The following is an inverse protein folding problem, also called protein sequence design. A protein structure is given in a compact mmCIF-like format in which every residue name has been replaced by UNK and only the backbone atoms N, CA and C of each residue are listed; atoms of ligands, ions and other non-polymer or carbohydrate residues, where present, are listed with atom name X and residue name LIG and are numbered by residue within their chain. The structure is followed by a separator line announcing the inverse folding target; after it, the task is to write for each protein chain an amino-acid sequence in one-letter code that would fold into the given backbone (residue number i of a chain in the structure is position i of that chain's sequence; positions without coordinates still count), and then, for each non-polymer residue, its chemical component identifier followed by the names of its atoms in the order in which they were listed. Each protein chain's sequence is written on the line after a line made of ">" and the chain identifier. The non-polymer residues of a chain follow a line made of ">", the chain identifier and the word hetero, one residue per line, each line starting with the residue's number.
data_IF_074058153541
#
_entry.id   IF_074058153541
#
_cell.length_a   1.000
_cell.length_b   1.000
_cell.length_c   1.000
_cell.angle_alpha   90.00
_cell.angle_beta   90.00
_cell.angle_gamma   90.00
#
_symmetry.space_group_name_H-M   'P 1'
#
loop_
_entity.id
_entity.type
_entity.pdbx_description
1 polymer ?
#
# COMPACT_ATOMS: atom_id res chain seq x y z
N UNK A 1 39.93 38.73 31.22
CA UNK A 1 40.38 39.50 30.33
C UNK A 1 39.14 39.11 28.90
N UNK A 2 38.20 40.02 28.83
CA UNK A 2 37.12 39.66 27.85
C UNK A 2 37.46 40.21 26.10
N UNK A 3 37.78 39.87 25.35
CA UNK A 3 38.26 39.93 24.00
C UNK A 3 36.86 40.49 23.26
N UNK A 4 36.95 41.62 22.99
CA UNK A 4 35.66 41.81 22.20
C UNK A 4 36.81 42.15 20.00
N UNK A 5 35.97 40.94 19.90
CA UNK A 5 36.23 41.25 18.14
C UNK A 5 35.39 41.91 17.00
N UNK A 6 35.54 43.15 17.02
CA UNK A 6 35.07 44.03 15.96
C UNK A 6 35.46 43.72 14.54
N UNK A 7 34.45 42.90 13.98
CA UNK A 7 34.81 43.26 12.21
C UNK A 7 34.65 43.74 12.21
N UNK A 8 36.08 44.18 11.19
CA UNK A 8 36.22 44.93 10.10
C UNK A 8 36.51 44.63 8.42
N UNK A 9 36.04 45.29 7.95
CA UNK A 9 35.72 44.84 6.24
C UNK A 9 36.92 45.37 5.66
N UNK A 10 37.00 44.64 4.30
CA UNK A 10 38.61 45.18 3.91
C UNK A 10 38.95 46.22 3.55
N UNK A 11 38.27 47.24 3.61
CA UNK A 11 38.39 48.82 2.95
C UNK A 11 38.41 49.34 4.46
N UNK A 12 38.68 49.08 5.98
CA UNK A 12 39.02 50.25 6.52
C UNK A 12 37.91 51.04 7.29
N UNK A 13 36.76 51.10 6.89
CA UNK A 13 35.53 51.86 7.85
C UNK A 13 34.63 50.97 8.55
N UNK A 14 34.00 51.36 9.57
CA UNK A 14 32.79 51.39 10.65
C UNK A 14 32.30 51.22 9.98
N UNK A 15 30.80 49.82 10.04
CA UNK A 15 30.09 49.10 8.80
C UNK A 15 28.79 50.65 9.87
N UNK A 16 28.11 50.86 8.91
CA UNK A 16 26.79 51.61 9.50
C UNK A 16 25.84 50.69 10.13
N UNK A 17 25.13 51.23 11.12
CA UNK A 17 23.84 50.51 11.60
C UNK A 17 23.42 49.77 10.94
N UNK A 18 23.32 48.66 10.51
CA UNK A 18 22.18 47.92 9.10
C UNK A 18 22.65 46.85 8.76
N UNK A 19 23.64 46.33 8.58
CA UNK A 19 23.78 44.82 8.32
C UNK A 19 23.99 43.35 9.05
N UNK A 20 22.68 43.16 8.50
CA UNK A 20 22.55 41.66 8.83
C UNK A 20 24.07 40.74 9.23
N UNK A 21 24.25 40.50 10.38
CA UNK A 21 25.42 39.60 10.50
C UNK A 21 25.85 38.20 9.63
N UNK A 22 26.55 38.46 8.21
CA UNK A 22 26.88 37.19 7.72
C UNK A 22 27.30 36.44 8.13
N UNK A 23 26.34 35.09 7.79
CA UNK A 23 26.25 33.62 8.38
C UNK A 23 28.18 33.36 7.34
N UNK A 24 29.26 33.04 8.37
CA UNK A 24 30.29 32.41 7.91
C UNK A 24 30.17 31.00 7.81
N UNK A 25 30.36 30.22 6.78
CA UNK A 25 30.47 28.85 6.59
C UNK A 25 31.88 27.71 6.96
N UNK A 26 31.74 27.37 7.43
CA UNK A 26 33.42 26.56 7.52
C UNK A 26 33.45 25.09 6.85
N UNK A 27 32.28 24.55 6.22
CA UNK A 27 32.41 23.60 5.55
C UNK A 27 33.19 23.17 4.61
N UNK A 28 34.00 22.47 4.68
CA UNK A 28 34.77 21.54 3.65
C UNK A 28 34.28 20.78 2.18
N UNK A 29 33.05 20.58 2.97
CA UNK A 29 32.36 19.70 1.68
C UNK A 29 31.20 20.43 1.85
N UNK A 30 31.40 20.70 0.12
CA UNK A 30 29.97 21.06 -0.26
C UNK A 30 28.58 20.33 -0.42
N UNK A 31 27.83 21.29 -0.17
CA UNK A 31 26.73 20.04 -0.15
C UNK A 31 25.83 20.37 -1.39
N UNK A 32 25.86 19.32 -1.92
CA UNK A 32 25.39 19.17 -3.73
C UNK A 32 23.76 19.42 -3.70
N UNK A 33 23.47 18.98 -2.74
CA UNK A 33 21.64 18.73 -2.89
C UNK A 33 21.45 19.80 -1.62
N UNK A 34 20.23 20.95 -2.18
CA UNK A 34 19.67 21.12 -0.96
C UNK A 34 18.64 20.46 0.05
N UNK A 35 18.61 21.25 0.94
CA UNK A 35 17.66 20.58 1.95
C UNK A 35 16.33 20.33 1.68
N UNK A 36 15.84 19.42 1.62
CA UNK A 36 14.15 19.11 0.88
C UNK A 36 13.63 20.20 1.98
N UNK A 37 12.30 20.18 1.35
CA UNK A 37 11.01 20.22 2.06
C UNK A 37 10.78 19.30 3.45
N UNK A 38 11.01 20.32 4.38
CA UNK A 38 10.74 18.63 6.07
C UNK A 38 9.55 18.73 5.97
N UNK A 39 8.51 19.38 5.11
CA UNK A 39 7.00 19.75 5.35
C UNK A 39 6.22 18.30 4.43
N UNK A 40 7.01 18.20 3.26
CA UNK A 40 7.14 17.48 2.28
C UNK A 40 5.88 16.54 1.79
N UNK A 41 6.68 15.38 2.43
CA UNK A 41 5.99 13.99 3.02
C UNK A 41 4.32 13.98 4.04
N UNK A 42 4.70 15.02 4.54
CA UNK A 42 3.45 14.77 5.34
C UNK A 42 2.02 15.28 4.10
N UNK A 43 2.32 16.83 3.20
CA UNK A 43 1.70 17.12 2.59
C UNK A 43 1.34 16.44 1.52
N UNK A 44 2.54 15.96 0.19
CA UNK A 44 2.17 14.72 -1.08
C UNK A 44 1.29 13.73 -0.05
N UNK A 45 1.62 12.97 0.71
CA UNK A 45 0.98 11.88 1.53
C UNK A 45 -0.65 12.58 1.72
N UNK A 46 -1.09 13.50 2.30
CA UNK A 46 -2.29 14.11 2.19
C UNK A 46 -3.03 14.51 0.53
N UNK A 47 -2.46 15.22 0.18
CA UNK A 47 -2.83 15.32 -0.78
C UNK A 47 -3.27 14.06 -2.07
N UNK A 48 -2.42 13.05 -1.97
CA UNK A 48 -2.57 11.68 -2.52
C UNK A 48 -3.68 11.35 -1.85
N UNK A 49 -3.91 11.52 -0.38
CA UNK A 49 -4.86 10.59 0.02
C UNK A 49 -5.91 11.14 0.05
N UNK A 50 -6.02 12.65 -0.24
CA UNK A 50 -7.61 13.58 -0.90
C UNK A 50 -7.82 13.18 -2.07
N UNK A 51 -6.47 13.76 -3.41
CA UNK A 51 -7.34 14.03 -4.75
C UNK A 51 -7.65 15.01 -5.21
N UNK A 52 -7.97 16.48 -4.06
CA UNK A 52 -9.07 17.52 -4.11
C UNK A 52 -9.53 17.93 -5.13
N UNK A 53 -8.11 18.28 -5.86
CA UNK A 53 -8.02 18.62 -6.89
C UNK A 53 -8.27 18.25 -8.23
N UNK A 54 -8.44 16.99 -8.53
CA UNK A 54 -8.45 16.18 -9.69
C UNK A 54 -9.93 15.89 -10.40
N UNK A 55 -10.23 16.08 -11.12
CA UNK A 55 -11.59 15.89 -11.60
C UNK A 55 -11.63 14.28 -11.71
N UNK A 56 -13.06 13.82 -11.51
CA UNK A 56 -13.10 12.05 -11.38
C UNK A 56 -12.46 11.15 -12.56
N UNK A 57 -12.27 11.48 -13.47
CA UNK A 57 -11.00 10.87 -14.69
C UNK A 57 -9.65 11.09 -14.12
N UNK A 58 -9.09 11.84 -13.85
CA UNK A 58 -8.07 12.27 -13.22
C UNK A 58 -7.15 11.36 -11.94
N UNK A 59 -8.31 11.08 -11.35
CA UNK A 59 -8.15 10.24 -9.72
C UNK A 59 -7.03 9.09 -10.57
N UNK A 60 -6.23 8.44 -9.41
CA UNK A 60 -5.48 7.35 -9.23
C UNK A 60 -6.45 6.41 -8.68
N UNK A 61 -6.17 4.89 -8.28
CA UNK A 61 -7.27 4.17 -7.76
C UNK A 61 -6.00 4.19 -5.99
N UNK A 62 -6.50 5.26 -5.24
CA UNK A 62 -5.41 5.35 -4.54
C UNK A 62 -6.18 6.05 -2.85
N UNK A 63 -5.72 6.67 -2.19
CA UNK A 63 -6.32 6.97 -1.02
C UNK A 63 -8.09 6.58 -0.86
N UNK A 64 -9.08 8.18 -0.77
CA UNK A 64 -10.34 7.74 -1.16
C UNK A 64 -10.73 7.22 -2.02
N UNK A 65 -10.06 7.49 -3.25
CA UNK A 65 -11.22 6.60 -4.62
C UNK A 65 -10.87 4.98 -4.50
N UNK A 66 -9.56 4.44 -3.73
CA UNK A 66 -9.46 3.30 -3.49
C UNK A 66 -10.71 2.07 -2.47
N UNK A 67 -10.93 3.28 -1.44
CA UNK A 67 -11.87 3.18 -0.77
C UNK A 67 -13.35 2.78 -1.12
N UNK A 68 -13.55 3.84 -1.72
CA UNK A 68 -14.85 3.95 -1.96
C UNK A 68 -14.83 2.74 -3.21
N UNK A 69 -14.04 2.18 -4.18
CA UNK A 69 -14.11 1.35 -5.27
C UNK A 69 -13.75 0.05 -4.34
N UNK A 70 -13.03 -0.03 -2.98
CA UNK A 70 -12.95 -1.29 -2.82
C UNK A 70 -14.48 -1.98 -1.92
N UNK A 71 -15.08 -0.67 -1.42
CA UNK A 71 -16.55 -1.37 -0.85
C UNK A 71 -17.45 -1.14 -1.30
N UNK A 72 -17.93 -0.52 -2.69
CA UNK A 72 -18.56 -0.44 -3.75
C UNK A 72 -18.64 -1.17 -4.57
N UNK A 73 -19.33 -2.33 -5.05
CA UNK A 73 -20.54 -2.46 -4.93
C UNK A 73 -21.20 -2.76 -3.59
N UNK A 74 -22.06 -2.59 -3.02
CA UNK A 74 -23.07 -2.76 -1.87
C UNK A 74 -24.25 -3.17 -2.64
N UNK A 75 -24.81 -4.77 -2.92
CA UNK A 75 -26.07 -5.47 -2.61
C UNK A 75 -26.58 -5.72 -1.15
N UNK A 76 -28.31 -5.80 -1.59
CA UNK A 76 -28.77 -6.29 -0.54
C UNK A 76 -28.37 -7.88 -0.59
N UNK A 77 -29.51 -8.45 0.34
CA UNK A 77 -29.06 -9.88 0.36
C UNK A 77 -30.07 -10.82 -0.35
N UNK A 78 -31.21 -10.22 -0.99
CA UNK A 78 -31.57 -11.12 -2.08
C UNK A 78 -31.04 -10.19 -3.48
N UNK A 79 -30.30 -9.77 -3.41
CA UNK A 79 -29.82 -9.02 -5.32
C UNK A 79 -30.48 -8.13 -5.62
N UNK A 80 -31.54 -7.24 -5.38
CA UNK A 80 -32.56 -7.34 -6.06
C UNK A 80 -32.54 -5.83 -6.03
N UNK A 81 -31.34 -4.84 -5.15
CA UNK A 81 -31.14 -3.98 -5.59
C UNK A 81 -29.27 -4.02 -5.41
N UNK A 82 -28.85 -2.61 -5.53
CA UNK A 82 -27.12 -2.62 -5.75
C UNK A 82 -27.03 -0.75 -4.97
N UNK A 83 -26.43 -0.83 -4.66
CA UNK A 83 -25.72 1.06 -4.70
C UNK A 83 -24.05 0.71 -4.73
N UNK A 84 -23.82 1.72 -5.72
CA UNK A 84 -22.45 1.75 -6.79
C UNK A 84 -22.08 3.47 -6.52
N UNK A 85 -20.47 3.49 -6.33
CA UNK A 85 -20.19 4.41 -6.18
C UNK A 85 -19.90 4.99 -7.37
N UNK A 86 -20.13 6.30 -7.88
CA UNK A 86 -20.19 7.00 -9.34
C UNK A 86 -18.53 8.03 -9.46
N UNK A 87 -18.48 8.73 -7.96
CA UNK A 87 -17.56 9.76 -8.03
C UNK A 87 -17.85 10.57 -6.79
N UNK A 88 -16.59 11.61 -5.95
CA UNK A 88 -16.69 12.04 -5.16
C UNK A 88 -16.11 13.69 -5.17
N UNK A 89 -16.78 14.68 -4.76
CA UNK A 89 -16.39 15.95 -4.53
C UNK A 89 -15.76 16.19 -3.20
N UNK A 90 -14.76 16.83 -3.16
CA UNK A 90 -14.00 18.01 -1.68
C UNK A 90 -14.33 19.30 -1.87
N UNK A 91 -14.76 19.26 -1.08
CA UNK A 91 -14.81 21.26 -0.97
C UNK A 91 -16.20 21.96 -1.97
N UNK A 92 -16.03 23.06 -1.51
CA UNK A 92 -16.92 23.76 -2.48
C UNK A 92 -15.96 24.84 -3.31
N UNK A 93 -15.71 24.24 -4.43
CA UNK A 93 -15.01 24.97 -5.50
C UNK A 93 -15.73 26.09 -6.18
N UNK A 94 -15.75 27.34 -5.86
CA UNK A 94 -16.32 27.93 -6.78
C UNK A 94 -15.68 29.56 -6.30
N UNK A 95 -16.29 30.65 -7.01
CA UNK A 95 -15.43 31.95 -7.33
C UNK A 95 -16.28 32.55 -6.10
N UNK A 96 -15.49 33.84 -5.66
CA UNK A 96 -16.07 34.67 -4.98
C UNK A 96 -17.64 34.96 -4.85
N UNK A 97 -18.26 35.32 -5.67
CA UNK A 97 -19.42 35.50 -5.88
C UNK A 97 -20.49 34.04 -6.19
N UNK A 98 -19.79 32.71 -6.12
CA UNK A 98 -20.49 31.81 -6.58
C UNK A 98 -21.19 30.45 -7.66
N UNK A 99 -20.81 31.81 -8.56
CA UNK A 99 -21.53 31.58 -10.16
C UNK A 99 -20.79 30.77 -10.98
N UNK A 100 -19.57 30.81 -10.21
CA UNK A 100 -18.57 30.02 -11.02
C UNK A 100 -18.62 29.34 -10.52
N UNK A 101 -18.80 27.77 -10.74
CA UNK A 101 -18.46 26.89 -9.95
C UNK A 101 -17.58 25.19 -10.55
N UNK A 102 -16.63 24.17 -9.80
CA UNK A 102 -16.62 22.98 -10.37
C UNK A 102 -14.78 23.30 -10.18
N UNK A 103 -14.33 22.32 -10.29
CA UNK A 103 -12.48 22.04 -10.98
C UNK A 103 -12.49 22.04 -12.13
N UNK A 104 -13.55 22.19 -13.08
CA UNK A 104 -13.48 22.12 -14.69
C UNK A 104 -12.89 23.52 -15.29
N UNK A 105 -13.18 24.51 -14.77
CA UNK A 105 -13.00 25.94 -15.20
C UNK A 105 -11.34 26.04 -14.39
N UNK A 106 -11.24 25.20 -13.61
CA UNK A 106 -9.59 25.23 -13.85
C UNK A 106 -8.83 24.15 -14.48
N UNK A 107 -9.36 23.98 -15.44
CA UNK A 107 -8.67 23.28 -16.48
C UNK A 107 -8.49 24.23 -18.14
N UNK A 108 -7.73 24.02 -18.86
CA UNK A 108 -8.02 23.79 -20.08
C UNK A 108 -7.06 23.29 -21.34
N UNK A 109 -6.59 23.35 -22.54
CA UNK A 109 -6.58 22.36 -23.75
C UNK A 109 -5.24 22.75 -23.95
N UNK A 110 -4.21 21.89 -24.09
CA UNK A 110 -2.74 21.95 -25.08
C UNK A 110 -2.98 22.58 -25.85
N UNK A 111 -2.58 24.04 -25.87
CA UNK A 111 -2.61 24.22 -27.65
C UNK A 111 -2.05 23.19 -28.83
N UNK A 112 -1.13 22.19 -28.62
CA UNK A 112 -0.29 21.48 -29.38
C UNK A 112 -0.74 20.06 -29.53
N UNK A 113 -1.61 19.29 -28.07
CA UNK A 113 -2.00 17.92 -28.45
C UNK A 113 -3.50 18.12 -27.94
N UNK A 114 -4.28 19.13 -27.95
CA UNK A 114 -5.59 19.11 -27.05
C UNK A 114 -4.99 17.89 -26.27
N UNK A 115 -4.78 17.66 -25.17
CA UNK A 115 -4.46 17.21 -23.87
C UNK A 115 -5.05 18.14 -22.91
N UNK A 116 -5.74 17.75 -21.73
CA UNK A 116 -6.42 18.79 -20.96
C UNK A 116 -4.83 18.93 -19.95
N UNK A 117 -4.94 20.12 -19.16
CA UNK A 117 -3.94 20.58 -18.38
C UNK A 117 -4.54 21.35 -17.62
N UNK A 118 -4.36 20.97 -16.50
CA UNK A 118 -4.54 22.08 -15.24
C UNK A 118 -3.49 23.54 -15.20
N UNK A 119 -4.49 25.03 -14.81
CA UNK A 119 -4.37 26.16 -14.74
C UNK A 119 -4.33 26.22 -13.25
N UNK A 120 -3.37 27.03 -12.71
CA UNK A 120 -3.36 27.90 -11.61
C UNK A 120 -3.25 29.05 -11.16
N UNK A 121 -4.31 29.50 -10.57
CA UNK A 121 -4.77 30.50 -10.55
C UNK A 121 -3.68 31.56 -9.78
N UNK A 122 -3.11 31.00 -9.05
CA UNK A 122 -1.99 31.61 -8.13
C UNK A 122 -0.07 31.72 -8.70
N UNK A 123 -0.14 31.43 -10.02
CA UNK A 123 0.90 31.14 -10.69
C UNK A 123 0.76 31.92 -12.30
N UNK A 124 1.68 32.61 -12.56
CA UNK A 124 1.72 32.87 -13.88
C UNK A 124 2.46 32.61 -14.81
N UNK A 125 3.08 31.56 -14.37
CA UNK A 125 4.37 30.73 -15.38
C UNK A 125 3.68 30.09 -16.28
N UNK A 126 4.40 29.85 -17.39
CA UNK A 126 3.79 28.55 -18.62
C UNK A 126 3.70 26.80 -17.76
N UNK A 127 2.62 26.32 -18.39
CA UNK A 127 2.85 24.87 -17.70
C UNK A 127 2.79 24.07 -18.87
N UNK A 128 4.08 23.26 -18.23
CA UNK A 128 4.21 22.20 -19.37
C UNK A 128 3.20 21.02 -19.41
N UNK A 129 2.48 20.79 -20.48
CA UNK A 129 1.45 19.71 -20.97
C UNK A 129 2.56 18.13 -20.23
N UNK A 130 1.85 17.69 -19.69
CA UNK A 130 2.09 16.33 -19.27
C UNK A 130 2.62 15.14 -20.65
N UNK A 131 1.20 15.55 -21.48
CA UNK A 131 1.27 14.19 -22.50
C UNK A 131 2.51 14.57 -23.88
N UNK A 132 2.70 16.02 -23.83
CA UNK A 132 3.56 16.54 -25.03
C UNK A 132 4.55 17.20 -24.89
N UNK A 133 4.66 17.55 -24.00
CA UNK A 133 6.01 18.40 -23.15
C UNK A 133 6.10 19.75 -23.74
N UNK A 134 4.84 20.06 -24.32
CA UNK A 134 4.63 21.48 -24.45
C UNK A 134 4.45 22.61 -23.96
N UNK A 135 4.85 23.78 -24.14
CA UNK A 135 4.75 25.17 -23.36
C UNK A 135 3.22 25.62 -23.69
N UNK A 136 2.51 25.74 -22.55
CA UNK A 136 0.83 26.33 -22.63
C UNK A 136 0.74 27.84 -21.86
N UNK A 137 0.22 28.48 -22.27
CA UNK A 137 -0.41 29.61 -21.48
C UNK A 137 -1.06 29.45 -20.14
N UNK A 138 -0.98 29.68 -18.75
CA UNK A 138 -1.62 29.60 -17.79
C UNK A 138 -2.81 30.60 -17.89
N UNK A 139 -3.86 29.91 -18.96
CA UNK A 139 -4.99 31.02 -18.67
C UNK A 139 -5.89 30.47 -17.94
N UNK A 140 -6.61 31.41 -17.03
CA UNK A 140 -7.51 31.00 -15.77
C UNK A 140 -8.54 31.61 -16.12
N UNK A 141 -10.01 30.53 -16.37
CA UNK A 141 -11.17 31.18 -16.30
C UNK A 141 -11.81 31.89 -15.42
N UNK A 142 -12.01 33.45 -15.27
CA UNK A 142 -12.72 34.33 -14.14
C UNK A 142 -14.06 34.51 -14.33
N UNK A 143 -14.68 34.74 -13.74
CA UNK A 143 -15.74 35.04 -13.28
C UNK A 143 -16.52 36.14 -13.91
N UNK A 144 -17.32 36.00 -14.74
CA UNK A 144 -18.01 37.51 -15.21
C UNK A 144 -18.04 38.68 -14.14
N UNK A 145 -18.80 38.15 -13.39
CA UNK A 145 -19.58 39.16 -11.79
C UNK A 145 -18.22 39.23 -11.19
N UNK A 146 -17.23 38.44 -10.39
CA UNK A 146 -16.47 38.86 -9.88
C UNK A 146 -15.35 39.09 -10.24
N UNK A 147 -14.96 38.62 -11.73
CA UNK A 147 -13.41 38.72 -12.20
C UNK A 147 -12.74 37.78 -11.44
N UNK A 148 -13.16 37.11 -10.24
CA UNK A 148 -12.57 36.00 -9.74
C UNK A 148 -12.69 34.79 -10.11
N UNK A 149 -10.97 34.08 -10.14
CA UNK A 149 -11.28 32.43 -10.48
C UNK A 149 -12.14 31.49 -9.57
N UNK A 150 -12.06 30.15 -9.79
CA UNK A 150 -12.82 29.35 -8.90
C UNK A 150 -11.75 29.00 -8.12
N UNK A 151 -11.94 28.97 -6.75
CA UNK A 151 -10.92 28.60 -5.97
C UNK A 151 -11.96 27.45 -4.57
N UNK A 152 -10.97 27.16 -4.11
CA UNK A 152 -11.89 26.90 -2.65
C UNK A 152 -12.45 27.30 -1.54
N UNK A 153 -13.51 27.37 -1.58
CA UNK A 153 -14.48 28.41 -0.45
C UNK A 153 -14.59 27.75 1.10
N UNK A 154 -14.11 28.02 1.65
CA UNK A 154 -13.77 27.92 2.87
C UNK A 154 -14.75 28.22 4.15
N UNK A 155 -15.66 27.35 4.85
CA UNK A 155 -16.24 28.21 5.54
C UNK A 155 -15.76 29.02 6.70
N UNK A 156 -14.98 28.46 7.33
CA UNK A 156 -14.15 29.43 8.38
C UNK A 156 -12.45 29.28 7.88
N UNK A 157 -11.59 29.92 8.32
CA UNK A 157 -10.06 29.73 8.38
C UNK A 157 -9.63 29.12 9.33
N UNK A 158 -8.31 29.12 9.26
CA UNK A 158 -7.15 29.09 10.80
C UNK A 158 -7.81 29.30 11.59
N UNK A 159 -7.63 30.99 11.75
CA UNK A 159 -7.90 31.61 13.07
C UNK A 159 -8.89 31.75 13.66
N UNK A 160 -9.94 31.77 13.02
CA UNK A 160 -11.38 31.49 13.39
C UNK A 160 -11.86 30.47 13.67
N UNK A 161 -11.48 29.35 13.39
CA UNK A 161 -11.43 27.35 13.81
C UNK A 161 -10.94 28.11 15.25
N UNK A 162 -9.26 28.42 15.40
CA UNK A 162 -8.86 28.39 16.93
C UNK A 162 -9.83 29.04 18.33
N UNK A 163 -10.10 30.24 17.36
CA UNK A 163 -10.46 31.23 18.19
C UNK A 163 -11.82 30.59 18.72
N UNK A 164 -12.86 29.64 18.29
CA UNK A 164 -14.31 29.51 17.99
C UNK A 164 -14.22 28.04 18.89
N UNK A 165 -12.98 27.76 18.91
CA UNK A 165 -12.89 25.77 19.15
C UNK A 165 -13.32 24.96 18.10
N UNK A 166 -13.33 25.40 16.84
CA UNK A 166 -13.92 25.00 15.56
C UNK A 166 -13.30 23.32 15.17
N UNK A 167 -13.32 22.65 14.01
CA UNK A 167 -12.12 22.02 13.55
C UNK A 167 -12.38 22.85 12.05
N UNK A 168 -11.01 22.79 11.64
CA UNK A 168 -10.71 23.58 10.27
C UNK A 168 -10.97 22.22 9.34
N UNK A 169 -12.22 22.32 8.76
CA UNK A 169 -12.43 20.94 7.62
C UNK A 169 -13.31 21.31 6.40
N UNK A 170 -13.35 20.68 5.51
CA UNK A 170 -14.26 20.77 4.29
C UNK A 170 -15.22 19.38 3.72
N UNK A 171 -16.04 19.80 3.38
CA UNK A 171 -17.32 18.78 3.27
C UNK A 171 -16.62 18.09 1.91
N UNK A 172 -17.02 16.95 2.04
CA UNK A 172 -17.16 15.56 1.18
C UNK A 172 -18.45 15.32 0.96
N UNK A 173 -18.58 15.12 -0.12
CA UNK A 173 -19.92 14.94 -1.05
C UNK A 173 -19.64 13.63 -1.95
N UNK A 174 -20.46 12.65 -2.02
CA UNK A 174 -20.09 11.26 -2.68
C UNK A 174 -21.24 11.36 -3.56
N UNK A 175 -21.60 10.94 -4.96
CA UNK A 175 -22.28 10.79 -6.27
C UNK A 175 -22.50 9.23 -6.24
N UNK A 176 -23.42 8.72 -5.39
CA UNK A 176 -24.04 7.44 -5.60
C UNK A 176 -25.13 6.97 -6.47
N UNK A 177 -25.05 6.09 -7.44
CA UNK A 177 -26.12 5.38 -8.20
C UNK A 177 -26.93 4.01 -7.03
N UNK A 178 -28.03 4.22 -7.17
CA UNK A 178 -28.94 2.94 -6.59
C UNK A 178 -29.83 2.63 -8.29
N UNK A 179 -29.56 1.21 -8.46
CA UNK A 179 -29.73 0.63 -9.13
C UNK A 179 -30.74 -1.07 -8.42
N UNK A 180 -32.13 -0.64 -8.83
CA UNK A 180 -33.04 -1.78 -8.57
C UNK A 180 -33.34 -2.52 -9.71
N UNK A 181 -33.72 -3.71 -9.31
CA UNK A 181 -34.31 -4.84 -10.34
C UNK A 181 -35.06 -5.63 -10.17
N UNK A 182 -35.86 -5.72 -11.07
CA UNK A 182 -37.12 -7.08 -10.91
C UNK A 182 -36.39 -8.44 -11.16
N UNK A 183 -36.60 -8.99 -10.19
CA UNK A 183 -35.97 -10.51 -10.22
C UNK A 183 -37.67 -11.48 -10.54
N UNK A 184 -37.43 -11.95 -12.17
CA UNK A 184 -38.60 -12.78 -12.47
C UNK A 184 -38.15 -14.38 -11.32
N UNK A 185 -39.11 -15.00 -10.51
CA UNK A 185 -38.92 -16.13 -9.85
C UNK A 185 -38.77 -17.07 -10.84
N UNK A 186 -39.40 -17.44 -12.51
CA UNK A 186 -38.98 -18.56 -13.14
C UNK A 186 -38.09 -18.86 -14.13
N UNK A 187 -37.77 -17.30 -14.08
CA UNK A 187 -36.08 -17.40 -14.83
C UNK A 187 -34.91 -17.01 -14.52
N UNK A 188 -34.77 -16.62 -13.41
CA UNK A 188 -33.94 -15.73 -12.77
C UNK A 188 -33.55 -14.54 -13.40
N UNK A 189 -33.69 -14.49 -14.22
CA UNK A 189 -33.14 -13.03 -14.94
C UNK A 189 -33.56 -12.00 -14.44
N UNK A 190 -32.79 -10.73 -14.29
CA UNK A 190 -32.94 -9.58 -13.66
C UNK A 190 -32.91 -8.32 -14.40
N UNK A 191 -33.91 -7.99 -14.60
CA UNK A 191 -34.56 -6.25 -15.46
C UNK A 191 -34.21 -4.89 -14.59
N UNK A 192 -33.50 -4.38 -15.32
CA UNK A 192 -33.27 -3.41 -14.59
C UNK A 192 -35.48 -2.55 -14.07
N UNK A 193 -35.66 -1.91 -13.19
CA UNK A 193 -36.84 -1.04 -12.50
C UNK A 193 -36.90 0.04 -12.88
N UNK A 194 -34.99 0.75 -11.93
CA UNK A 194 -35.36 1.65 -11.14
C UNK A 194 -33.73 2.30 -11.47
N UNK A 195 -33.31 3.50 -12.21
CA UNK A 195 -31.62 3.91 -11.82
C UNK A 195 -31.80 5.42 -11.24
N UNK A 196 -31.42 5.61 -9.72
CA UNK A 196 -31.30 6.93 -9.07
C UNK A 196 -30.02 7.16 -8.92
N UNK A 197 -29.51 8.65 -9.17
CA UNK A 197 -28.29 8.98 -9.15
C UNK A 197 -28.62 9.96 -7.81
N UNK A 198 -27.91 10.05 -7.26
CA UNK A 198 -27.95 11.49 -6.03
C UNK A 198 -26.44 11.84 -5.38
N UNK A 199 -26.38 13.17 -5.16
CA UNK A 199 -25.23 13.43 -4.96
C UNK A 199 -25.20 13.88 -3.04
N UNK A 200 -24.74 12.95 -2.48
CA UNK A 200 -24.76 13.05 -0.49
C UNK A 200 -23.77 13.19 -0.10
N UNK A 201 -24.13 14.50 0.70
CA UNK A 201 -23.31 14.87 1.93
C UNK A 201 -22.42 13.87 2.97
N UNK A 202 -21.51 13.32 2.79
CA UNK A 202 -21.05 12.11 3.52
C UNK A 202 -20.02 12.30 4.70
N UNK A 203 -19.84 13.94 4.59
CA UNK A 203 -19.46 14.31 6.32
C UNK A 203 -18.33 15.53 6.27
N UNK A 204 -17.56 15.79 7.23
CA UNK A 204 -16.95 16.54 6.63
C UNK A 204 -14.95 15.76 6.96
N UNK A 205 -14.39 16.49 6.21
CA UNK A 205 -12.84 16.15 6.45
C UNK A 205 -11.89 17.13 6.71
N UNK A 206 -11.04 17.32 8.17
CA UNK A 206 -10.14 18.23 8.49
C UNK A 206 -9.25 17.84 7.36
N UNK A 207 -9.21 19.21 7.15
CA UNK A 207 -7.90 20.18 6.14
C UNK A 207 -6.74 20.61 6.78
N UNK A 208 -5.68 19.83 5.94
CA UNK A 208 -4.21 20.33 6.51
C UNK A 208 -3.71 21.87 6.33
N UNK A 209 -3.67 22.55 7.10
CA UNK A 209 -2.62 23.91 7.21
C UNK A 209 -1.70 23.71 6.14
N UNK A 210 -0.75 25.22 5.46
CA UNK A 210 -0.17 25.00 5.18
C UNK A 210 1.33 24.80 6.08
N UNK A 211 1.24 24.59 7.01
CA UNK A 211 2.41 23.87 8.11
C UNK A 211 2.52 22.43 8.15
N UNK A 212 1.81 22.00 7.56
CA UNK A 212 1.65 20.08 8.15
C UNK A 212 0.53 19.92 8.95
N UNK A 213 0.08 20.74 9.84
CA UNK A 213 -0.91 20.66 10.86
C UNK A 213 -2.52 20.89 10.61
N UNK A 214 -3.22 20.06 12.24
CA UNK A 214 -4.95 20.21 10.93
C UNK A 214 -5.24 20.78 12.77
N UNK A 215 -6.10 22.06 12.53
CA UNK A 215 -7.04 22.43 13.61
C UNK A 215 -8.01 21.30 13.90
N UNK A 216 -7.97 20.55 15.13
CA UNK A 216 -9.13 20.16 15.79
C UNK A 216 -9.72 20.62 17.19
N UNK A 217 -11.03 20.96 16.88
CA UNK A 217 -11.56 21.35 18.22
C UNK A 217 -10.76 22.62 18.66
N UNK A 218 -10.37 23.64 17.82
CA UNK A 218 -9.74 24.98 18.11
C UNK A 218 -7.98 24.60 18.44
N UNK A 219 -7.62 23.48 18.45
CA UNK A 219 -6.24 23.11 18.58
C UNK A 219 -5.29 22.79 17.79
N UNK A 220 -4.13 23.23 17.91
CA UNK A 220 -3.17 22.57 16.71
C UNK A 220 -2.66 21.32 16.95
N UNK A 221 -2.91 20.44 15.71
CA UNK A 221 -2.32 19.11 15.96
C UNK A 221 -1.34 18.38 14.53
N UNK A 222 -0.69 17.78 14.94
CA UNK A 222 0.09 16.54 14.22
C UNK A 222 -0.15 15.42 14.02
N UNK A 223 -0.16 15.27 12.89
CA UNK A 223 -0.39 13.09 12.39
C UNK A 223 1.44 12.77 12.46
N UNK A 224 1.97 12.02 13.42
CA UNK A 224 3.20 11.26 13.08
C UNK A 224 2.96 10.46 12.64
N UNK A 225 4.20 10.30 11.48
CA UNK A 225 4.53 9.04 10.38
C UNK A 225 4.66 7.86 11.48
N UNK A 226 3.87 6.26 11.49
CA UNK A 226 4.14 5.01 12.43
C UNK A 226 4.85 4.19 11.26
N UNK A 227 6.11 4.31 12.19
CA UNK A 227 6.99 2.97 11.40
C UNK A 227 6.04 1.80 11.85
N UNK A 228 5.74 0.83 10.64
CA UNK A 228 5.23 -0.77 10.94
C UNK A 228 5.56 -1.19 10.21
N UNK A 229 5.56 -3.20 10.88
CA UNK A 229 6.48 -3.94 10.02
C UNK A 229 5.33 -3.79 8.14
N UNK A 230 6.22 -4.23 7.35
CA UNK A 230 5.71 -4.29 5.69
C UNK A 230 4.41 -5.88 6.19
N UNK A 231 3.35 -5.73 5.20
CA UNK A 231 2.81 -7.33 5.45
C UNK A 231 3.56 -8.27 4.69
N UNK A 232 3.82 -9.28 4.71
CA UNK A 232 4.39 -10.14 4.16
C UNK A 232 4.90 -11.50 5.32
N UNK A 233 6.09 -12.20 4.77
CA UNK A 233 6.54 -13.21 5.49
C UNK A 233 7.67 -13.13 5.74
N UNK A 234 7.59 -13.27 7.40
CA UNK A 234 8.85 -13.34 7.95
C UNK A 234 9.92 -14.37 8.69
N UNK A 235 10.67 -14.96 8.59
CA UNK A 235 11.32 -16.04 8.81
C UNK A 235 12.24 -15.30 9.96
N UNK A 236 12.21 -15.56 11.48
CA UNK A 236 13.04 -15.82 12.88
C UNK A 236 13.82 -16.54 13.31
N UNK A 237 14.99 -16.95 13.73
CA UNK A 237 15.96 -17.92 13.90
C UNK A 237 16.75 -17.79 15.51
N UNK A 238 16.30 -18.44 16.41
CA UNK A 238 17.04 -17.94 17.56
C UNK A 238 18.35 -18.50 17.62
N UNK A 239 19.55 -17.62 17.61
CA UNK A 239 21.31 -18.06 17.70
C UNK A 239 21.63 -19.48 17.91
N UNK A 240 20.68 -20.13 18.39
CA UNK A 240 20.99 -21.32 19.47
C UNK A 240 20.22 -22.61 18.01
N UNK A 241 19.83 -22.49 16.77
CA UNK A 241 19.11 -23.44 16.21
C UNK A 241 17.76 -23.98 16.63
N UNK A 242 17.66 -23.51 18.26
CA UNK A 242 16.59 -24.17 19.06
C UNK A 242 15.23 -23.97 18.58
N UNK A 243 14.79 -22.54 17.85
CA UNK A 243 13.64 -21.85 17.36
C UNK A 243 13.76 -21.31 16.38
N UNK A 244 12.61 -21.96 15.17
CA UNK A 244 12.36 -21.57 13.92
C UNK A 244 10.64 -20.70 13.95
N UNK A 245 10.93 -19.84 13.33
CA UNK A 245 9.25 -19.10 13.60
C UNK A 245 9.54 -18.38 11.67
N UNK A 246 7.84 -18.61 11.33
CA UNK A 246 7.66 -18.28 10.19
C UNK A 246 6.44 -17.32 10.85
N UNK A 247 6.55 -15.98 10.61
CA UNK A 247 5.10 -15.38 10.33
C UNK A 247 4.54 -14.56 9.45
N UNK A 248 3.08 -14.78 9.39
CA UNK A 248 2.26 -13.93 7.64
C UNK A 248 1.96 -13.30 8.51
N UNK A 249 2.15 -11.85 7.97
CA UNK A 249 1.67 -10.71 8.88
C UNK A 249 0.81 -9.84 7.18
N UNK A 250 -0.54 -10.08 7.26
CA UNK A 250 -1.38 -9.56 5.81
C UNK A 250 -1.24 -8.26 6.41
N UNK A 251 -1.48 -7.33 5.32
CA UNK A 251 -2.23 -6.01 5.17
C UNK A 251 -3.27 -5.87 5.70
N UNK A 252 -4.26 -6.77 5.69
CA UNK A 252 -5.75 -6.65 6.70
C UNK A 252 -5.80 -8.20 6.87
N UNK A 253 -6.29 -8.24 8.14
CA UNK A 253 -6.85 -9.51 8.90
C UNK A 253 -6.21 -10.21 9.79
N UNK A 254 -6.44 -11.35 10.11
CA UNK A 254 -5.16 -12.25 11.09
C UNK A 254 -4.33 -12.77 10.82
N UNK A 255 -3.20 -12.54 11.75
CA UNK A 255 -2.21 -13.39 11.34
C UNK A 255 -1.88 -14.58 11.86
N UNK A 256 -0.84 -15.17 11.00
CA UNK A 256 -0.44 -16.67 11.06
C UNK A 256 1.00 -16.98 11.96
N UNK A 257 1.08 -17.33 12.64
CA UNK A 257 2.19 -17.84 13.18
C UNK A 257 2.95 -19.59 13.22
N UNK A 258 3.52 -19.86 12.69
CA UNK A 258 4.05 -21.29 12.79
C UNK A 258 5.59 -21.44 13.25
N UNK A 259 5.37 -22.15 14.60
CA UNK A 259 6.70 -22.04 15.82
C UNK A 259 6.73 -23.58 15.48
N UNK A 260 8.62 -24.37 16.02
CA UNK A 260 8.30 -25.42 16.40
C UNK A 260 9.15 -25.41 17.67
N UNK A 261 8.73 -26.63 18.48
CA UNK A 261 8.78 -26.56 20.13
C UNK A 261 9.96 -27.21 20.13
N UNK A 262 10.38 -27.55 21.29
CA UNK A 262 11.92 -28.16 21.88
C UNK A 262 11.80 -29.68 21.50
N UNK A 263 10.30 -30.05 21.25
CA UNK A 263 10.86 -31.44 20.77
C UNK A 263 10.05 -31.71 19.26
N UNK A 264 10.53 -30.74 18.26
CA UNK A 264 10.44 -30.44 17.01
C UNK A 264 8.74 -30.63 16.32
N UNK A 265 8.30 -30.36 16.99
CA UNK A 265 6.44 -30.35 17.20
C UNK A 265 6.53 -28.86 16.08
N UNK A 266 5.85 -28.94 15.26
CA UNK A 266 5.27 -27.70 14.10
C UNK A 266 3.83 -27.09 14.96
N UNK A 267 4.04 -26.60 15.23
CA UNK A 267 2.21 -25.45 16.16
C UNK A 267 2.19 -24.74 14.71
N UNK A 268 0.77 -24.09 14.87
CA UNK A 268 0.21 -23.20 14.12
C UNK A 268 -0.40 -21.75 15.22
N UNK A 269 -0.23 -20.56 15.41
CA UNK A 269 -1.22 -19.42 16.11
C UNK A 269 -1.58 -18.91 15.19
N UNK A 270 -3.28 -18.46 16.02
CA UNK A 270 -3.84 -17.46 14.70
C UNK A 270 -3.87 -16.14 15.70
N UNK A 271 -3.81 -15.28 15.56
CA UNK A 271 -4.10 -13.58 16.12
C UNK A 271 -3.47 -14.04 17.49
N UNK A 272 -2.23 -14.75 17.84
CA UNK A 272 -1.70 -14.72 19.12
C UNK A 272 -2.60 -15.56 19.89
N UNK A 273 -3.52 -16.18 19.83
CA UNK A 273 -4.25 -17.15 20.57
C UNK A 273 -3.53 -18.42 21.01
N UNK A 274 -4.43 -19.50 21.27
CA UNK A 274 -3.76 -20.62 21.44
C UNK A 274 -3.02 -21.63 20.40
N UNK A 275 -1.79 -22.05 20.45
CA UNK A 275 -1.20 -22.51 19.75
C UNK A 275 -2.29 -24.01 19.55
N UNK A 276 -1.97 -24.61 18.24
CA UNK A 276 -2.67 -25.85 17.82
C UNK A 276 -1.48 -26.59 16.87
N UNK A 277 -1.72 -27.68 16.80
CA UNK A 277 -0.88 -28.67 15.65
C UNK A 277 -0.80 -28.02 14.28
N UNK A 278 0.06 -28.19 13.45
CA UNK A 278 -0.06 -27.62 11.94
C UNK A 278 -0.89 -28.62 11.40
N UNK A 279 -0.45 -29.61 11.32
CA UNK A 279 -1.57 -30.88 10.58
C UNK A 279 -2.83 -30.72 10.96
N UNK A 280 -3.44 -29.74 12.03
CA UNK A 280 -5.11 -29.24 12.26
C UNK A 280 -5.03 -28.17 11.41
N UNK A 281 -4.57 -27.46 10.73
CA UNK A 281 -4.44 -26.45 9.95
C UNK A 281 -4.34 -26.36 8.57
N UNK A 282 -3.43 -27.48 8.22
CA UNK A 282 -3.68 -28.06 6.86
C UNK A 282 -4.92 -28.70 6.71
N UNK A 283 -5.21 -29.78 7.61
CA UNK A 283 -6.66 -30.53 7.34
C UNK A 283 -7.82 -29.08 6.91
N UNK A 284 -7.89 -28.07 7.89
CA UNK A 284 -8.70 -27.16 7.44
C UNK A 284 -8.80 -26.66 6.17
N UNK A 285 -7.20 -26.32 5.23
CA UNK A 285 -7.21 -25.97 4.08
C UNK A 285 -7.59 -26.92 2.72
N UNK A 286 -7.55 -27.98 3.37
CA UNK A 286 -8.26 -29.42 2.60
C UNK A 286 -6.82 -30.88 2.25
N UNK A 287 -5.81 -30.66 3.39
CA UNK A 287 -4.93 -31.86 3.34
C UNK A 287 -5.59 -32.97 4.37
N UNK A 288 -7.13 -33.64 3.94
CA UNK A 288 -7.75 -34.40 4.77
C UNK A 288 -6.86 -35.68 5.63
N UNK A 289 -6.18 -36.33 5.01
CA UNK A 289 -5.69 -37.62 5.12
C UNK A 289 -4.49 -37.29 5.71
N UNK A 290 -3.68 -38.34 6.80
CA UNK A 290 -2.32 -38.17 7.10
C UNK A 290 -1.62 -38.61 5.76
N UNK A 291 -2.41 -39.72 4.41
CA UNK A 291 -1.66 -40.33 3.58
C UNK A 291 -0.73 -38.39 2.92
N UNK A 292 -2.27 -37.93 2.59
CA UNK A 292 -2.43 -36.19 1.79
C UNK A 292 -1.15 -35.92 2.60
N UNK A 293 -0.89 -35.42 3.82
CA UNK A 293 -0.22 -34.25 4.29
C UNK A 293 1.21 -34.94 3.86
N UNK A 294 1.63 -36.49 4.36
CA UNK A 294 3.05 -37.03 4.04
C UNK A 294 3.09 -36.85 2.39
N UNK A 295 2.42 -37.17 1.52
CA UNK A 295 2.34 -37.01 0.03
C UNK A 295 2.92 -35.65 -0.51
N UNK A 296 2.80 -34.79 0.50
CA UNK A 296 2.98 -33.48 -0.07
C UNK A 296 4.33 -33.16 0.33
N UNK A 297 4.45 -33.44 1.88
CA UNK A 297 6.01 -32.79 2.38
C UNK A 297 6.89 -33.43 2.10
N UNK A 298 6.58 -34.85 2.11
CA UNK A 298 7.36 -36.37 2.20
C UNK A 298 7.96 -36.84 0.84
N UNK A 299 9.01 -37.60 0.55
CA UNK A 299 8.92 -37.95 -0.88
C UNK A 299 8.89 -39.83 -0.35
N UNK A 300 8.06 -40.30 -1.09
CA UNK A 300 7.49 -41.74 -0.79
C UNK A 300 8.47 -42.56 -1.86
N UNK A 301 8.59 -43.59 -0.84
CA UNK A 301 9.12 -44.61 -1.41
C UNK A 301 8.27 -45.92 -1.54
N UNK A 302 8.30 -46.69 -2.78
CA UNK A 302 7.36 -47.84 -3.88
C UNK A 302 8.07 -49.05 -2.77
N UNK A 303 7.52 -50.11 -2.04
CA UNK A 303 7.87 -51.16 -1.78
C UNK A 303 6.66 -51.95 -2.37
N UNK A 304 7.45 -52.81 -2.84
CA UNK A 304 6.63 -54.59 -3.74
C UNK A 304 6.87 -55.73 -3.45
N UNK A 305 5.79 -56.23 -2.72
CA UNK A 305 5.75 -57.26 -2.35
C UNK A 305 5.85 -58.48 -3.42
N UNK A 306 6.79 -59.66 -3.77
CA UNK A 306 6.67 -60.73 -4.89
C UNK A 306 6.80 -61.83 -3.57
N UNK A 307 5.60 -62.66 -3.75
CA UNK A 307 6.03 -63.71 -2.97
C UNK A 307 6.59 -63.80 -1.80
N UNK A 308 7.32 -64.13 -0.91
CA UNK A 308 7.73 -63.46 0.43
C UNK A 308 9.00 -63.12 0.39
N UNK A 309 9.20 -61.77 -0.35
CA UNK A 309 9.97 -61.12 -0.44
C UNK A 309 9.88 -59.77 -0.72
N UNK A 310 10.26 -58.46 -0.17
CA UNK A 310 10.40 -57.21 -0.25
C UNK A 310 11.11 -56.37 -1.06
N UNK A 311 10.72 -55.79 -1.89
CA UNK A 311 11.65 -54.86 -3.11
C UNK A 311 11.20 -53.68 -3.01
N UNK A 312 12.07 -52.67 -2.43
CA UNK A 312 12.55 -51.55 -2.47
C UNK A 312 12.84 -50.92 -4.08
N UNK A 313 11.44 -50.15 -4.36
CA UNK A 313 11.88 -49.30 -5.72
C UNK A 313 13.08 -48.59 -5.92
N UNK A 314 13.97 -48.48 -6.66
CA UNK A 314 15.09 -47.67 -6.27
C UNK A 314 14.27 -46.05 -6.77
N UNK A 315 14.96 -44.91 -5.75
CA UNK A 315 14.60 -43.36 -5.63
C UNK A 315 15.88 -42.66 -5.09
N UNK A 316 15.74 -41.56 -5.14
CA UNK A 316 16.66 -40.63 -4.68
C UNK A 316 17.22 -40.65 -3.24
N UNK A 317 16.32 -41.21 -2.24
CA UNK A 317 16.66 -41.24 -0.80
C UNK A 317 17.12 -42.03 -0.53
N UNK A 318 17.75 -42.95 -1.19
CA UNK A 318 18.25 -44.10 -1.20
C UNK A 318 19.87 -43.39 -0.83
N UNK A 319 20.53 -42.47 -1.05
CA UNK A 319 21.07 -41.75 -1.26
C UNK A 319 22.15 -41.24 0.44
N UNK A 320 22.84 -41.79 0.59
CA UNK A 320 23.69 -41.85 2.14
C UNK A 320 22.86 -42.56 3.20
N UNK A 321 22.06 -43.27 2.40
CA UNK A 321 21.80 -44.79 3.69
C UNK A 321 22.77 -45.63 3.65
N UNK A 322 22.95 -46.44 4.82
CA UNK A 322 23.75 -47.84 4.67
C UNK A 322 23.00 -48.84 4.47
N UNK A 323 23.60 -49.96 3.27
CA UNK A 323 23.28 -51.13 2.88
C UNK A 323 22.88 -52.20 3.89
N UNK A 324 21.80 -52.69 4.34
CA UNK A 324 22.27 -54.24 4.87
C UNK A 324 21.97 -55.16 4.64
N UNK A 325 22.01 -55.19 3.10
CA UNK A 325 23.25 -56.28 2.46
C UNK A 325 23.50 -55.97 1.82
N UNK A 326 24.34 -57.15 0.68
CA UNK A 326 24.91 -56.39 -0.71
C UNK A 326 23.85 -56.43 -1.43
N UNK A 327 24.25 -54.98 -2.41
CA UNK A 327 23.16 -54.71 -3.68
C UNK A 327 23.97 -55.11 -5.07
N UNK A 328 23.57 -55.84 -5.49
CA UNK A 328 23.84 -56.85 -6.82
C UNK A 328 23.40 -56.22 -8.32
N UNK A 329 24.00 -56.19 -9.17
CA UNK A 329 23.41 -55.74 -10.45
C UNK A 329 22.61 -57.27 -11.10
N UNK A 330 21.86 -57.22 -11.95
CA UNK A 330 21.26 -58.57 -12.87
C UNK A 330 22.61 -59.95 -12.82
N UNK A 331 23.75 -59.17 -13.32
CA UNK A 331 24.64 -60.33 -13.30
C UNK A 331 25.66 -60.37 -12.20
N UNK A 332 24.91 -60.03 -10.78
CA UNK A 332 25.50 -60.93 -9.72
C UNK A 332 26.69 -60.52 -9.13
N UNK A 333 27.14 -59.02 -10.01
CA UNK A 333 28.59 -57.89 -9.42
C UNK A 333 27.95 -56.85 -8.43
N UNK A 334 28.57 -56.93 -6.81
CA UNK A 334 28.21 -56.10 -5.63
C UNK A 334 28.87 -54.48 -6.32
N UNK A 335 27.50 -53.48 -6.18
CA UNK A 335 27.71 -52.68 -6.46
C UNK A 335 27.57 -51.78 -5.13
N UNK A 336 27.47 -52.33 -3.98
CA UNK A 336 27.11 -51.60 -2.55
C UNK A 336 27.66 -52.96 -1.91
N UNK A 337 28.44 -52.53 -0.90
CA UNK A 337 28.57 -54.16 0.08
C UNK A 337 28.16 -53.69 1.30
N UNK A 338 27.36 -54.88 2.51
CA UNK A 338 26.96 -54.62 3.50
C UNK A 338 27.48 -53.43 3.80
N UNK A 339 27.08 -52.86 4.97
CA UNK A 339 27.44 -51.90 6.13
C UNK A 339 27.69 -50.18 5.19
N UNK A 340 27.87 -50.42 3.97
CA UNK A 340 28.17 -49.40 3.32
C UNK A 340 27.72 -48.40 2.97
N UNK A 341 27.89 -47.13 2.97
CA UNK A 341 26.96 -45.80 2.28
C UNK A 341 26.83 -45.68 0.91
N UNK A 342 25.39 -46.08 0.56
CA UNK A 342 25.27 -45.52 -0.87
C UNK A 342 25.46 -44.32 -1.19
N UNK A 343 26.58 -43.82 -2.03
CA UNK A 343 27.06 -42.70 -2.73
C UNK A 343 26.51 -42.55 -3.62
N UNK A 344 26.47 -41.28 -4.07
CA UNK A 344 25.55 -40.80 -5.74
C UNK A 344 26.19 -41.84 -6.90
N UNK A 345 27.17 -42.14 -7.15
CA UNK A 345 27.74 -43.34 -7.96
C UNK A 345 27.33 -44.74 -7.85
N UNK A 346 26.89 -44.94 -6.82
CA UNK A 346 26.30 -46.52 -6.66
C UNK A 346 25.16 -46.10 -6.78
N UNK A 347 24.23 -45.15 -6.57
CA UNK A 347 22.93 -44.72 -6.98
C UNK A 347 22.76 -44.90 -8.36
N UNK A 348 23.69 -44.15 -8.67
CA UNK A 348 23.66 -44.43 -10.68
C UNK A 348 23.91 -45.96 -11.46
N UNK A 349 24.77 -46.27 -10.65
CA UNK A 349 24.84 -47.89 -10.91
C UNK A 349 23.98 -48.79 -10.79
N UNK A 350 22.98 -48.08 -9.32
CA UNK A 350 21.62 -49.30 -9.55
C UNK A 350 20.65 -49.00 -10.07
N UNK A 351 20.91 -47.66 -10.69
CA UNK A 351 19.58 -47.41 -11.69
C UNK A 351 19.85 -47.68 -13.10
N UNK A 352 20.87 -47.97 -13.18
CA UNK A 352 21.24 -48.74 -14.80
C UNK A 352 21.11 -50.33 -14.66
N UNK A 353 21.33 -50.93 -13.36
CA UNK A 353 21.24 -52.61 -13.23
C UNK A 353 19.64 -52.63 -13.41
#
# INVERSE_FOLDING_TARGET
>A
MSIEITAINEAGKPAGNGIKPARVDFSKIQTAVRIPNLIEVQRESYERFLQMELLPNERDLVGLQAVFKSTFPISDFRDTSSLEFVEFRIGNWMCKCGQLQGLHHLRSNCKTCGSVIRVNPLSSDDIICHSCGSYNKNLVITCDNCSEPVGLKLKYDVQECQERGMTYSVPLHVKIRLTVWDKDEETSQKSIRDIKEEEVYFGDLPLMTQNGTFIINGTERVIVSQLHRSPGVFFEKAMNNTYFLAKIIPYRGSWVEFEYDSKNLLYVRIDRKRKFLASIFLRALGLKSDDDILRKYYTIDKIKLKGARLFWQVSPTLVGLRASADITDKKGEVIVKHGKKVTSSAYEAITKA
#
